data_IF_191894515929
#
_entry.id   IF_191894515929
#
_cell.length_a   1.000
_cell.length_b   1.000
_cell.length_c   1.000
_cell.angle_alpha   90.00
_cell.angle_beta   90.00
_cell.angle_gamma   90.00
#
_symmetry.space_group_name_H-M   'P 1'
#
loop_
_entity.id
_entity.type
_entity.pdbx_description
1 polymer ?
#
# COMPACT_ATOMS: atom_id res chain seq x y z
N UNK A 1 28.45 -8.85 24.12
CA UNK A 1 26.48 -8.92 23.65
C UNK A 1 25.86 -9.10 24.61
N UNK A 2 25.85 -7.57 25.73
CA UNK A 2 24.47 -7.52 26.65
C UNK A 2 24.42 -6.12 26.58
N UNK A 3 25.08 -5.62 25.70
CA UNK A 3 24.41 -3.87 25.60
C UNK A 3 23.38 -3.71 24.59
N UNK A 4 23.30 -4.90 23.75
CA UNK A 4 22.16 -4.56 22.38
C UNK A 4 20.69 -4.73 23.43
N UNK A 5 20.47 -4.95 24.46
CA UNK A 5 19.04 -6.07 25.04
C UNK A 5 18.59 -4.66 25.41
N UNK A 6 19.20 -3.63 26.28
CA UNK A 6 18.54 -2.90 26.95
C UNK A 6 18.24 -1.86 26.06
N UNK A 7 18.98 -1.47 24.53
CA UNK A 7 18.04 -0.46 23.91
C UNK A 7 17.28 -0.72 22.98
N UNK A 8 16.98 -2.02 22.61
CA UNK A 8 16.18 -2.30 21.58
C UNK A 8 14.94 -3.28 22.00
N UNK A 9 14.76 -3.82 23.31
CA UNK A 9 13.64 -4.42 23.65
C UNK A 9 13.32 -3.84 25.38
N UNK A 10 12.43 -3.77 25.80
CA UNK A 10 11.43 -3.37 26.83
C UNK A 10 12.02 -4.28 27.52
N UNK A 11 12.82 -3.57 28.37
CA UNK A 11 13.37 -4.76 30.03
C UNK A 11 12.47 -4.36 31.09
N UNK A 12 12.90 -5.93 31.72
CA UNK A 12 12.12 -5.77 33.45
C UNK A 12 12.58 -4.30 34.20
N UNK A 13 13.96 -4.01 33.41
CA UNK A 13 14.51 -2.43 34.20
C UNK A 13 13.61 -1.57 33.74
N UNK A 14 13.14 -1.42 32.47
CA UNK A 14 12.25 -0.26 31.84
C UNK A 14 10.70 -0.17 32.42
N UNK A 15 10.05 -1.44 32.58
CA UNK A 15 9.07 -1.98 32.96
C UNK A 15 8.77 -1.05 34.78
N UNK A 16 9.96 -1.59 35.73
CA UNK A 16 10.30 -0.89 36.93
C UNK A 16 10.26 0.41 36.70
N UNK A 17 10.49 1.07 36.23
CA UNK A 17 10.75 2.72 35.89
C UNK A 17 9.04 3.16 35.80
N UNK A 18 8.59 2.39 35.05
CA UNK A 18 7.07 2.95 34.61
C UNK A 18 5.78 2.30 35.52
N UNK A 19 6.80 2.13 36.94
CA UNK A 19 5.70 1.88 38.00
C UNK A 19 5.54 2.73 38.88
N UNK A 20 4.15 3.39 39.06
CA UNK A 20 3.86 4.19 40.15
C UNK A 20 3.80 4.07 41.44
N UNK A 21 4.30 5.07 42.50
CA UNK A 21 4.29 4.83 43.71
C UNK A 21 3.27 4.20 44.69
N UNK A 22 1.94 3.74 43.63
CA UNK A 22 1.12 3.70 44.79
C UNK A 22 0.47 2.14 43.65
N UNK A 23 1.33 1.19 42.95
CA UNK A 23 2.09 -0.14 42.22
C UNK A 23 1.34 0.04 40.73
N UNK A 24 0.53 1.07 40.76
CA UNK A 24 0.35 0.92 39.56
C UNK A 24 1.09 1.27 38.45
N UNK A 25 0.50 1.25 36.73
CA UNK A 25 1.60 1.40 35.71
C UNK A 25 1.62 2.77 35.61
N UNK A 26 2.20 3.71 35.59
CA UNK A 26 2.11 5.36 35.37
C UNK A 26 1.96 5.49 34.50
N UNK A 27 1.04 6.94 34.21
CA UNK A 27 0.68 7.31 32.94
C UNK A 27 1.55 8.04 31.83
N UNK A 28 1.97 7.39 31.14
CA UNK A 28 3.13 7.52 29.68
C UNK A 28 2.89 8.56 28.82
N UNK A 29 3.52 9.83 29.01
CA UNK A 29 2.82 11.16 27.71
C UNK A 29 4.06 10.39 26.37
N UNK A 30 3.44 9.79 25.78
CA UNK A 30 3.59 9.67 24.49
C UNK A 30 3.53 10.72 23.41
N UNK A 31 4.89 11.17 24.23
CA UNK A 31 5.63 12.91 23.50
C UNK A 31 5.94 12.62 21.91
N UNK A 32 6.44 11.84 21.94
CA UNK A 32 6.67 10.96 20.23
C UNK A 32 5.66 10.11 19.35
N UNK A 33 4.63 10.07 19.89
CA UNK A 33 3.97 9.67 19.23
C UNK A 33 3.15 10.55 17.67
N UNK A 34 4.07 9.82 16.26
CA UNK A 34 3.90 10.83 15.38
C UNK A 34 2.46 10.31 14.91
N UNK A 35 1.02 10.98 14.97
CA UNK A 35 0.03 10.38 13.78
C UNK A 35 0.34 10.97 12.59
N UNK A 36 0.17 9.90 11.73
CA UNK A 36 0.27 10.28 10.56
C UNK A 36 -1.12 10.07 10.03
N UNK A 37 -2.23 11.31 9.79
CA UNK A 37 -3.81 11.40 9.28
C UNK A 37 -3.72 11.07 7.67
N UNK A 38 -2.64 10.63 7.22
CA UNK A 38 -3.13 10.52 5.52
C UNK A 38 -3.08 8.97 5.61
N UNK A 39 -2.45 7.83 6.67
CA UNK A 39 -3.03 6.40 6.45
C UNK A 39 -4.21 6.39 6.94
N UNK A 40 -5.27 7.15 7.48
CA UNK A 40 -7.06 7.42 7.96
C UNK A 40 -7.07 7.52 6.75
N UNK A 41 -6.90 8.16 5.79
CA UNK A 41 -7.72 8.82 4.59
C UNK A 41 -7.35 7.85 3.27
N UNK A 42 -6.16 6.78 3.33
CA UNK A 42 -5.68 6.34 2.34
C UNK A 42 -6.88 5.08 1.86
N UNK A 43 -7.66 4.84 1.18
CA UNK A 43 -8.05 3.67 0.86
C UNK A 43 -7.71 2.81 0.29
N UNK A 44 -7.63 1.87 1.38
CA UNK A 44 -7.32 0.22 1.26
C UNK A 44 -7.87 0.11 0.01
N UNK A 45 -7.82 -1.26 -0.78
CA UNK A 45 -8.20 -2.11 -1.71
C UNK A 45 -7.79 -3.73 -1.42
N UNK A 46 -8.15 -5.00 -1.75
CA UNK A 46 -7.80 -5.87 -1.41
C UNK A 46 -6.97 -6.30 -3.02
N UNK A 47 -5.74 -6.56 -3.25
CA UNK A 47 -5.34 -7.28 -4.34
C UNK A 47 -6.02 -8.35 -5.24
N UNK A 48 -6.15 -8.09 -6.44
CA UNK A 48 -6.52 -9.48 -7.11
C UNK A 48 -5.54 -10.65 -7.75
N UNK A 49 -4.51 -10.52 -7.02
CA UNK A 49 -3.13 -11.30 -7.21
C UNK A 49 -2.65 -11.55 -6.00
N UNK A 50 -1.78 -12.82 -5.66
CA UNK A 50 -1.18 -12.79 -4.86
C UNK A 50 0.00 -12.14 -3.95
N UNK A 51 0.45 -11.71 -5.29
CA UNK A 51 1.52 -10.55 -5.09
C UNK A 51 1.33 -9.36 -5.08
N UNK A 52 0.25 -8.67 -5.58
CA UNK A 52 -0.18 -7.42 -6.13
C UNK A 52 -1.75 -7.45 -6.56
N UNK A 53 -1.41 -6.20 -7.38
CA UNK A 53 -2.93 -5.99 -8.52
C UNK A 53 -2.66 -5.88 -9.81
N UNK A 54 -3.29 -6.36 -10.80
CA UNK A 54 -3.82 -6.33 -11.97
C UNK A 54 -4.57 -5.69 -12.64
N UNK A 55 -4.24 -4.27 -13.28
CA UNK A 55 -4.88 -3.69 -14.20
C UNK A 55 -5.02 -3.97 -15.39
N UNK A 56 -6.10 -4.05 -16.11
CA UNK A 56 -6.11 -4.28 -17.73
C UNK A 56 -6.62 -2.75 -18.30
N UNK A 57 -5.44 -2.30 -19.24
CA UNK A 57 -6.40 -1.20 -19.56
C UNK A 57 -6.06 -1.25 -21.07
N UNK A 58 -6.89 -0.13 -21.99
CA UNK A 58 -7.20 -0.55 -22.98
C UNK A 58 -5.60 0.60 -24.03
N UNK A 59 -4.95 0.03 -25.10
CA UNK A 59 -3.86 0.93 -24.89
C UNK A 59 -4.25 1.51 -26.36
N UNK A 60 -5.13 1.11 -27.39
CA UNK A 60 -5.44 1.96 -28.49
C UNK A 60 -6.53 1.75 -28.60
N UNK A 61 -7.68 2.70 -29.55
CA UNK A 61 -8.78 2.84 -30.09
C UNK A 61 -8.52 2.17 -31.55
N UNK A 62 -9.78 1.22 -31.82
CA UNK A 62 -9.51 1.14 -33.62
C UNK A 62 -9.94 2.47 -34.20
N UNK A 63 -9.05 2.96 -35.34
CA UNK A 63 -9.72 4.15 -36.36
C UNK A 63 -10.54 3.34 -37.47
N UNK A 64 -11.24 4.34 -37.95
CA UNK A 64 -12.50 4.34 -39.13
C UNK A 64 -12.01 4.92 -40.15
N UNK A 65 -11.93 4.05 -41.58
CA UNK A 65 -11.59 4.59 -42.82
C UNK A 65 -12.83 4.84 -43.57
N UNK A 66 -12.71 5.98 -44.20
CA UNK A 66 -13.90 6.16 -45.49
C UNK A 66 -13.60 5.12 -46.20
N UNK A 67 -14.85 4.55 -46.42
CA UNK A 67 -14.97 3.65 -47.79
C UNK A 67 -15.24 3.89 -49.78
N UNK A 68 -14.97 3.44 -50.60
CA UNK A 68 -15.43 4.02 -51.70
C UNK A 68 -16.37 2.97 -51.84
N UNK A 69 -17.57 2.96 -52.88
CA UNK A 69 -17.87 2.00 -53.59
C UNK A 69 -18.20 0.99 -54.03
N UNK A 70 -18.16 -0.27 -53.52
CA UNK A 70 -17.56 -1.64 -53.92
C UNK A 70 -16.26 -2.01 -53.61
N UNK A 71 -15.30 -1.17 -52.76
CA UNK A 71 -13.98 -1.34 -51.96
C UNK A 71 -14.23 -1.81 -50.80
N UNK A 72 -13.50 -2.65 -50.27
CA UNK A 72 -13.01 -3.15 -48.91
C UNK A 72 -13.07 -2.07 -47.85
N UNK A 73 -12.75 -2.69 -46.61
CA UNK A 73 -12.11 -1.61 -45.61
C UNK A 73 -11.31 -2.39 -45.13
N UNK A 74 -9.88 -1.70 -44.34
CA UNK A 74 -8.89 -2.49 -43.17
C UNK A 74 -9.79 -2.71 -42.31
N UNK A 75 -9.68 -4.15 -41.40
CA UNK A 75 -10.11 -4.76 -39.87
C UNK A 75 -8.99 -4.11 -39.38
N UNK A 76 -9.92 -3.30 -37.99
CA UNK A 76 -9.23 -2.63 -36.91
C UNK A 76 -9.33 -3.38 -35.87
N UNK A 77 -8.81 -3.40 -34.93
CA UNK A 77 -9.06 -3.75 -33.75
C UNK A 77 -8.27 -3.02 -32.22
N UNK A 78 -9.25 -2.93 -31.25
CA UNK A 78 -8.26 -2.15 -30.14
C UNK A 78 -7.45 -3.37 -29.67
N UNK A 79 -6.46 -2.96 -28.98
CA UNK A 79 -5.33 -3.55 -28.10
C UNK A 79 -5.29 -3.16 -26.63
N UNK A 80 -4.88 -4.10 -25.76
CA UNK A 80 -5.20 -3.88 -24.41
C UNK A 80 -3.77 -4.53 -23.68
N UNK A 81 -3.59 -3.52 -22.59
CA UNK A 81 -1.68 -4.04 -21.64
C UNK A 81 -2.56 -4.56 -20.17
N UNK A 82 -1.95 -5.26 -20.03
CA UNK A 82 -1.98 -5.64 -18.37
C UNK A 82 -0.78 -4.83 -17.90
N UNK A 83 -1.09 -4.23 -16.46
CA UNK A 83 -0.05 -3.38 -15.76
C UNK A 83 -0.54 -4.52 -14.31
N UNK A 84 0.72 -4.67 -13.80
CA UNK A 84 0.80 -5.68 -12.05
C UNK A 84 1.39 -4.49 -11.70
N UNK A 85 0.81 -4.16 -10.36
CA UNK A 85 1.68 -3.15 -9.32
C UNK A 85 2.05 -4.62 -8.27
N UNK A 86 3.01 -4.51 -8.23
CA UNK A 86 3.52 -5.29 -6.77
C UNK A 86 3.08 -4.87 -5.16
N UNK A 87 2.84 -5.23 -4.22
CA UNK A 87 3.19 -5.06 -2.90
C UNK A 87 3.85 -5.55 -2.27
N UNK A 88 4.66 -5.15 -1.70
CA UNK A 88 5.72 -5.30 -0.29
C UNK A 88 6.05 -4.49 0.53
#
# INVERSE_FOLDING_TARGET
MATELSTKFLTLSDWAKRIDPDGGIAPVVELLAETNPLLMDAHMMEGNLPTGHRSTQRTTQPSGTWRMLNQGVAETKSTTRQVDDSAG
#
